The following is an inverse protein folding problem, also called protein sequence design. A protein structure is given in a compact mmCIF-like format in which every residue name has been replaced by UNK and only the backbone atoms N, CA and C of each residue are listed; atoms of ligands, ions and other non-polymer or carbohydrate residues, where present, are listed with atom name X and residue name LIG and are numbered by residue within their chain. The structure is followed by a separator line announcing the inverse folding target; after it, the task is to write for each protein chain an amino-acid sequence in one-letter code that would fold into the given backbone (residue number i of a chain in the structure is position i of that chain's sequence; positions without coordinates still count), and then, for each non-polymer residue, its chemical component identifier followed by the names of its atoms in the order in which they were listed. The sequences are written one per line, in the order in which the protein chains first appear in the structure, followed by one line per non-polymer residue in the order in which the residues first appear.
data_IF_062615919353
#
_entry.id   IF_062615919353
#
_cell.length_a   1.000
_cell.length_b   1.000
_cell.length_c   1.000
_cell.angle_alpha   90.00
_cell.angle_beta   90.00
_cell.angle_gamma   90.00
#
_symmetry.space_group_name_H-M   'P 1'
#
loop_
_entity.id
_entity.type
_entity.pdbx_description
1 polymer ?
#
# COMPACT_ATOMS: atom_id res chain seq x y z
N UNK A 1 33.50 9.71 -17.76
CA UNK A 1 32.45 9.62 -16.62
C UNK A 1 31.04 10.78 -17.37
N UNK A 2 31.70 12.36 -16.97
CA UNK A 2 31.06 13.23 -17.14
C UNK A 2 30.47 13.32 -18.39
N UNK A 3 31.43 12.97 -19.73
CA UNK A 3 30.46 12.98 -21.30
C UNK A 3 29.65 12.15 -21.65
N UNK A 4 30.09 10.97 -20.99
CA UNK A 4 29.22 9.49 -21.09
C UNK A 4 27.91 10.05 -20.89
N UNK A 5 27.61 10.42 -19.15
CA UNK A 5 26.45 11.10 -18.77
C UNK A 5 25.69 11.88 -19.56
N UNK A 6 26.71 12.85 -19.87
CA UNK A 6 25.99 14.18 -20.97
C UNK A 6 25.27 13.92 -21.86
N UNK A 7 25.78 12.62 -22.80
CA UNK A 7 25.63 11.93 -23.81
C UNK A 7 24.53 10.99 -23.75
N UNK A 8 24.36 10.22 -23.20
CA UNK A 8 23.33 9.52 -22.48
C UNK A 8 22.08 10.35 -22.07
N UNK A 9 22.15 11.32 -21.15
CA UNK A 9 20.61 13.10 -21.12
C UNK A 9 20.27 13.25 -22.54
N UNK A 10 20.80 13.33 -23.07
CA UNK A 10 21.04 14.36 -24.66
C UNK A 10 20.28 12.90 -25.46
N UNK A 11 20.21 11.50 -25.10
CA UNK A 11 19.75 11.11 -26.15
C UNK A 11 18.38 10.70 -26.33
N UNK A 12 17.84 11.30 -27.79
CA UNK A 12 16.35 10.82 -27.65
C UNK A 12 16.06 9.49 -27.37
N UNK A 13 16.77 8.62 -27.29
CA UNK A 13 16.83 6.87 -27.62
C UNK A 13 16.73 6.53 -25.45
N UNK A 14 17.44 7.20 -24.98
CA UNK A 14 17.32 6.63 -23.80
C UNK A 14 16.25 7.09 -22.84
N UNK A 15 15.50 8.78 -23.50
CA UNK A 15 14.36 8.85 -22.77
C UNK A 15 13.19 8.50 -23.29
N UNK A 16 13.19 7.54 -24.57
CA UNK A 16 11.62 6.94 -24.81
C UNK A 16 12.09 5.77 -24.08
N UNK A 17 12.99 4.90 -23.92
CA UNK A 17 12.64 4.02 -22.66
C UNK A 17 12.58 4.19 -21.30
N UNK A 18 12.94 5.39 -20.99
CA UNK A 18 12.69 5.91 -19.59
C UNK A 18 11.59 6.43 -19.02
N UNK A 19 10.87 7.21 -19.93
CA UNK A 19 9.84 7.61 -19.98
C UNK A 19 8.63 7.16 -19.69
N UNK A 20 7.97 5.65 -20.47
CA UNK A 20 7.27 4.70 -19.80
C UNK A 20 7.71 4.06 -18.98
N UNK A 21 8.55 3.68 -18.28
CA UNK A 21 8.73 2.93 -17.46
C UNK A 21 8.56 3.95 -16.31
N UNK A 22 8.85 5.32 -16.10
CA UNK A 22 8.39 6.50 -14.95
C UNK A 22 6.81 6.21 -15.13
N UNK A 23 6.30 6.38 -16.34
CA UNK A 23 4.87 6.45 -16.41
C UNK A 23 3.74 5.17 -16.02
N UNK A 24 4.43 3.74 -16.07
CA UNK A 24 4.14 2.49 -15.39
C UNK A 24 4.34 2.30 -14.22
N UNK A 25 5.43 2.54 -13.69
CA UNK A 25 5.80 2.81 -12.17
C UNK A 25 4.92 3.79 -11.28
N UNK A 26 4.65 4.91 -12.26
CA UNK A 26 3.53 6.13 -11.66
C UNK A 26 1.97 5.09 -11.17
N UNK A 27 1.68 4.96 -12.21
CA UNK A 27 0.40 4.16 -12.46
C UNK A 27 0.18 2.96 -11.71
N UNK A 28 1.17 2.41 -11.72
CA UNK A 28 1.38 1.37 -10.47
C UNK A 28 1.12 1.65 -8.75
N UNK A 29 2.07 2.89 -8.81
CA UNK A 29 1.82 3.58 -7.82
C UNK A 29 0.75 4.00 -6.88
N UNK A 30 0.03 4.88 -8.05
CA UNK A 30 -1.45 5.50 -7.79
C UNK A 30 -2.63 4.22 -7.76
N UNK A 31 -1.81 3.42 -8.29
CA UNK A 31 -3.37 1.86 -8.52
C UNK A 31 -3.04 1.01 -6.98
N UNK A 32 -1.89 1.33 -6.18
CA UNK A 32 -1.45 0.80 -5.38
C UNK A 32 -1.78 1.63 -3.77
N UNK A 33 -1.79 2.94 -4.32
CA UNK A 33 -2.62 3.70 -3.16
C UNK A 33 -3.84 3.49 -2.56
N UNK A 34 -5.04 3.53 -4.08
CA UNK A 34 -6.04 3.23 -3.63
C UNK A 34 -6.09 2.27 -3.35
N UNK A 35 -5.44 0.86 -3.32
CA UNK A 35 -5.79 -0.33 -3.10
C UNK A 35 -5.66 -0.15 -1.48
N UNK A 36 -4.54 0.36 -1.10
CA UNK A 36 -4.04 0.97 0.89
C UNK A 36 -5.23 1.49 1.07
N UNK A 37 -5.74 2.49 0.97
CA UNK A 37 -6.90 3.52 1.21
C UNK A 37 -8.11 2.85 1.28
N UNK A 38 -8.48 1.81 0.27
CA UNK A 38 -9.58 1.06 0.39
C UNK A 38 -10.19 -0.04 1.26
N UNK A 39 -8.67 -0.46 1.34
CA UNK A 39 -8.19 -1.44 2.51
C UNK A 39 -8.40 -1.02 3.92
N UNK A 40 -8.30 0.25 4.07
CA UNK A 40 -7.97 1.23 5.47
C UNK A 40 -9.37 1.42 5.96
N UNK A 41 -10.32 1.87 4.56
CA UNK A 41 -11.80 2.37 4.91
C UNK A 41 -12.39 1.12 5.67
N UNK A 42 -11.75 -0.11 4.91
CA UNK A 42 -12.52 -1.35 5.45
C UNK A 42 -12.19 -1.81 6.84
N UNK A 43 -11.12 -1.37 6.95
CA UNK A 43 -10.52 -1.86 8.39
C UNK A 43 -11.16 -0.79 9.59
N UNK A 44 -10.95 0.25 8.69
CA UNK A 44 -11.82 1.40 10.39
C UNK A 44 -13.14 1.35 10.10
N UNK A 45 -13.92 0.14 9.20
CA UNK A 45 -15.53 -0.20 9.61
C UNK A 45 -15.81 -1.30 10.39
N UNK A 46 -14.36 -2.07 10.40
CA UNK A 46 -14.86 -3.60 11.10
C UNK A 46 -13.99 -3.46 12.70
N UNK A 47 -13.00 -2.43 12.74
CA UNK A 47 -12.21 -1.97 13.85
C UNK A 47 -12.92 -1.92 15.09
N UNK A 48 -13.87 -1.28 15.05
CA UNK A 48 -14.95 -1.33 16.35
C UNK A 48 -15.32 -2.33 17.04
N UNK A 49 -15.76 -3.39 16.32
CA UNK A 49 -16.57 -4.86 16.61
C UNK A 49 -15.59 -5.52 17.19
N UNK A 50 -13.95 -5.24 16.43
CA UNK A 50 -13.06 -6.30 17.21
C UNK A 50 -12.49 -5.75 18.39
N UNK A 51 -13.00 -4.43 18.65
CA UNK A 51 -12.20 -3.60 20.03
C UNK A 51 -13.28 -4.03 20.76
N UNK A 52 -14.82 -3.84 21.01
CA UNK A 52 -15.56 -4.05 21.62
C UNK A 52 -15.56 -5.66 21.89
N UNK A 53 -15.02 -6.45 21.01
CA UNK A 53 -14.80 -7.84 21.25
C UNK A 53 -13.50 -8.15 22.18
N UNK A 54 -12.79 -8.24 21.90
CA UNK A 54 -11.53 -7.95 22.63
C UNK A 54 -11.97 -7.16 24.03
N UNK A 55 -12.39 -6.01 24.26
CA UNK A 55 -12.62 -5.62 25.44
C UNK A 55 -13.73 -6.48 26.78
N UNK A 56 -14.59 -7.24 25.58
CA UNK A 56 -15.88 -8.09 26.71
C UNK A 56 -15.05 -9.57 26.38
N UNK A 57 -13.68 -10.09 26.49
CA UNK A 57 -12.98 -11.32 26.26
C UNK A 57 -14.12 -11.99 25.46
N UNK A 58 -14.64 -11.58 24.48
CA UNK A 58 -15.65 -12.46 23.73
C UNK A 58 -14.83 -12.39 22.09
N UNK A 59 -14.94 -14.11 21.28
CA UNK A 59 -14.63 -13.74 20.25
C UNK A 59 -15.50 -13.70 19.00
N UNK A 60 -14.84 -13.30 18.33
CA UNK A 60 -16.15 -12.44 17.03
C UNK A 60 -16.19 -13.86 16.30
N UNK A 61 -17.52 -13.93 15.62
CA UNK A 61 -17.78 -15.20 14.94
C UNK A 61 -16.41 -15.48 13.83
N UNK A 62 -16.31 -16.39 13.11
CA UNK A 62 -15.15 -16.46 12.04
C UNK A 62 -15.01 -16.72 10.97
N UNK A 63 -16.30 -15.83 10.34
CA UNK A 63 -16.49 -15.05 9.57
C UNK A 63 -15.79 -13.79 9.64
N UNK A 64 -16.13 -13.05 10.42
CA UNK A 64 -15.42 -11.52 10.89
C UNK A 64 -14.45 -11.47 11.26
N UNK A 65 -13.76 -12.46 12.42
CA UNK A 65 -12.25 -12.54 12.72
C UNK A 65 -11.30 -12.63 11.15
N UNK A 66 -12.10 -13.95 9.94
CA UNK A 66 -11.01 -14.09 8.74
C UNK A 66 -11.26 -12.38 7.71
N UNK A 67 -12.11 -11.89 7.77
CA UNK A 67 -12.50 -11.18 7.16
C UNK A 67 -11.58 -9.99 7.74
N UNK A 68 -10.93 -9.28 8.48
CA UNK A 68 -10.21 -8.80 9.20
C UNK A 68 -8.91 -9.19 8.91
N UNK A 69 -8.70 -10.19 9.64
CA UNK A 69 -7.96 -10.69 9.20
C UNK A 69 -6.76 -10.66 8.10
N UNK A 70 -7.35 -11.26 6.95
CA UNK A 70 -7.56 -10.88 5.53
C UNK A 70 -7.25 -9.69 4.88
N UNK A 71 -8.08 -8.78 5.64
CA UNK A 71 -8.16 -6.81 4.81
C UNK A 71 -6.85 -6.60 5.57
N UNK A 72 -6.65 -6.69 6.52
CA UNK A 72 -5.70 -6.55 7.70
C UNK A 72 -4.26 -7.20 6.71
N UNK A 73 -3.98 -7.84 6.46
CA UNK A 73 -2.70 -8.95 5.61
C UNK A 73 -2.51 -8.28 4.55
N UNK A 74 -3.37 -7.94 3.94
CA UNK A 74 -3.70 -7.00 2.27
C UNK A 74 -3.04 -5.68 2.31
N UNK A 75 -3.18 -4.64 3.86
CA UNK A 75 -3.08 -3.40 3.90
C UNK A 75 -1.85 -3.48 4.31
N UNK A 76 -1.35 -3.97 5.05
CA UNK A 76 0.24 -4.35 5.55
C UNK A 76 0.81 -4.82 4.31
N UNK A 77 0.46 -5.46 3.70
CA UNK A 77 1.39 -6.28 2.56
C UNK A 77 1.38 -4.82 1.07
N UNK A 78 0.36 -4.54 1.00
CA UNK A 78 0.31 -3.31 -0.11
C UNK A 78 1.42 -2.24 0.32
N UNK A 79 1.29 -1.85 1.55
CA UNK A 79 2.29 -0.94 2.25
C UNK A 79 3.92 -1.70 2.13
N UNK A 80 4.40 -2.52 1.66
CA UNK A 80 5.39 -3.07 1.39
C UNK A 80 6.17 -3.12 0.26
N UNK A 81 5.31 -3.18 -1.10
CA UNK A 81 5.31 -3.44 -2.30
C UNK A 81 6.96 -2.23 -2.78
N UNK A 82 7.11 -2.38 -3.85
CA UNK A 82 8.38 -1.63 -4.69
C UNK A 82 7.75 -0.24 -4.83
N UNK A 83 6.43 -0.36 -5.09
CA UNK A 83 6.11 1.05 -5.54
C UNK A 83 5.37 1.14 -4.75
N UNK A 84 5.30 0.84 -3.40
CA UNK A 84 4.88 1.82 -2.40
C UNK A 84 5.62 1.86 -1.15
N UNK A 85 6.54 1.81 -1.05
CA UNK A 85 7.41 1.67 0.33
C UNK A 85 7.77 2.74 0.35
N UNK A 86 7.82 3.59 -0.45
CA UNK A 86 8.18 5.34 -0.18
C UNK A 86 6.98 5.93 0.54
N UNK A 87 5.44 5.58 0.34
CA UNK A 87 4.52 6.28 0.17
C UNK A 87 4.19 6.28 1.51
N UNK A 88 4.50 5.68 2.72
CA UNK A 88 4.33 5.01 4.12
C UNK A 88 5.06 6.38 4.89
N UNK A 89 5.97 7.47 4.08
CA UNK A 89 6.97 8.48 4.40
C UNK A 89 6.02 9.48 3.69
N UNK A 90 5.35 9.86 2.87
CA UNK A 90 4.33 10.97 2.26
C UNK A 90 2.95 11.14 2.75
N UNK A 91 2.24 9.75 2.67
CA UNK A 91 1.19 9.85 3.10
C UNK A 91 0.92 9.55 5.13
N UNK A 92 -0.40 9.70 5.16
CA UNK A 92 -0.05 9.17 7.14
C UNK A 92 -1.48 8.34 6.66
N UNK A 93 -0.89 6.81 6.69
CA UNK A 93 -1.81 5.70 6.65
C UNK A 93 -1.79 5.22 7.71
N UNK A 94 -3.40 4.97 8.23
CA UNK A 94 -3.17 4.66 9.74
C UNK A 94 -3.05 3.55 10.29
N UNK A 95 -2.97 3.37 11.04
CA UNK A 95 -2.21 1.89 12.25
C UNK A 95 -3.63 1.33 12.87
N UNK A 96 -4.10 -0.24 12.88
CA UNK A 96 -4.50 -0.73 12.58
C UNK A 96 -4.54 -1.70 13.98
N UNK A 97 -5.46 -2.12 14.71
CA UNK A 97 -5.08 -3.39 15.87
C UNK A 97 -4.38 -4.78 15.02
N UNK A 98 -3.33 -5.27 15.73
CA UNK A 98 -3.34 -6.88 14.95
C UNK A 98 -4.61 -7.53 15.37
N UNK A 99 -4.84 -8.74 13.64
CA UNK A 99 -5.40 -9.84 14.41
C UNK A 99 -5.09 -10.94 14.92
N UNK A 100 -5.67 -11.21 15.67
CA UNK A 100 -5.92 -12.18 16.99
C UNK A 100 -5.73 -13.71 16.49
#
# INVERSE_FOLDING_TARGET
MKTVLKSLLTSWLFWCLIIPVFIVYGTLSYATYNLIWINAEKLETMEPEIIEAKEAGETLPFRERYAYESTYNLYHKSQNLLQSFWMKYIFPFPEFTEPL
#
